data_IF_280191353983
#
_entry.id   IF_280191353983
#
_cell.length_a   1.000
_cell.length_b   1.000
_cell.length_c   1.000
_cell.angle_alpha   90.00
_cell.angle_beta   90.00
_cell.angle_gamma   90.00
#
_symmetry.space_group_name_H-M   'P 1'
#
loop_
_entity.id
_entity.type
_entity.pdbx_description
1 polymer ?
#
# COMPACT_ATOMS: atom_id res chain seq x y z
N UNK A 1 -15.60 3.95 -6.35
CA UNK A 1 -14.21 3.81 -6.12
C UNK A 1 -14.24 4.45 -4.55
N UNK A 2 -13.76 2.62 -3.77
CA UNK A 2 -13.71 2.69 -2.75
C UNK A 2 -12.78 3.34 -1.87
N UNK A 3 -12.67 4.88 -1.33
CA UNK A 3 -11.76 5.61 -0.56
C UNK A 3 -12.10 4.81 0.46
N UNK A 4 -10.83 4.16 1.11
CA UNK A 4 -11.01 3.38 2.38
C UNK A 4 -10.61 4.65 3.71
N UNK A 5 -11.35 4.71 3.88
CA UNK A 5 -11.74 5.65 5.21
C UNK A 5 -10.23 6.01 6.21
N UNK A 6 -9.93 7.21 6.53
CA UNK A 6 -8.74 7.56 7.11
C UNK A 6 -8.72 6.91 8.19
N UNK A 7 -10.40 6.58 9.02
CA UNK A 7 -10.24 5.54 10.29
C UNK A 7 -9.69 4.23 10.77
N UNK A 8 -9.85 3.46 9.15
CA UNK A 8 -9.01 2.16 9.08
C UNK A 8 -7.61 2.26 9.09
N UNK A 9 -7.04 3.06 8.97
CA UNK A 9 -5.29 3.37 8.77
C UNK A 9 -5.08 3.26 10.49
N UNK A 10 -5.78 3.79 11.05
CA UNK A 10 -5.58 4.41 12.61
C UNK A 10 -5.48 2.76 12.93
N UNK A 11 -6.76 1.93 12.51
CA UNK A 11 -7.07 0.57 13.56
C UNK A 11 -6.35 -0.15 12.89
N UNK A 12 -5.44 -0.51 11.74
CA UNK A 12 -4.53 -1.09 11.07
C UNK A 12 -3.16 -1.06 11.26
N UNK A 13 -3.12 -0.24 12.77
CA UNK A 13 -1.23 0.59 13.44
C UNK A 13 -1.21 -1.15 14.35
N UNK A 14 -0.44 -2.25 13.92
CA UNK A 14 -0.18 -3.21 14.92
C UNK A 14 1.20 -2.68 15.13
N UNK A 15 1.24 -2.56 16.99
CA UNK A 15 2.66 -2.39 17.64
C UNK A 15 3.87 -3.30 17.50
N UNK A 16 3.58 -4.52 17.07
CA UNK A 16 4.82 -5.65 16.95
C UNK A 16 5.23 -5.51 15.45
N UNK A 17 6.27 -4.58 15.34
CA UNK A 17 7.81 -4.43 14.57
C UNK A 17 7.85 -3.50 13.16
N UNK A 18 6.37 -3.71 13.12
CA UNK A 18 6.90 -2.58 11.74
C UNK A 18 5.40 -1.82 11.39
N UNK A 19 4.96 -0.99 12.20
CA UNK A 19 4.01 0.68 11.77
C UNK A 19 2.77 0.11 10.53
N UNK A 20 2.67 -0.47 10.01
CA UNK A 20 1.45 -0.78 8.85
C UNK A 20 1.45 -2.58 8.70
N UNK A 21 0.73 -3.11 8.72
CA UNK A 21 0.18 -4.53 8.69
C UNK A 21 0.37 -5.17 7.09
N UNK A 22 1.23 -6.39 7.11
CA UNK A 22 2.02 -6.81 5.63
C UNK A 22 0.46 -6.53 4.61
N UNK A 23 -0.71 -6.90 5.46
CA UNK A 23 -2.03 -7.33 4.73
C UNK A 23 -2.36 -5.71 4.06
N UNK A 24 -2.35 -4.48 4.85
CA UNK A 24 -2.19 -3.66 4.35
C UNK A 24 -1.02 -2.92 3.12
N UNK A 25 0.38 -3.58 3.79
CA UNK A 25 0.92 -2.86 2.68
C UNK A 25 0.81 -3.67 0.98
N UNK A 26 -0.35 -4.81 1.28
CA UNK A 26 -0.01 -5.59 0.02
C UNK A 26 -1.43 -5.30 -1.02
N UNK A 27 -2.02 -4.56 -0.12
CA UNK A 27 -3.24 -3.86 -0.51
C UNK A 27 -2.98 -2.69 -1.11
N UNK A 28 -2.66 -1.59 -0.74
CA UNK A 28 -1.75 -0.35 -1.32
C UNK A 28 -0.84 -0.97 -2.60
N UNK A 29 -0.08 -1.78 -2.67
CA UNK A 29 1.07 -1.68 -3.54
C UNK A 29 0.01 -2.68 -4.79
N UNK A 30 -0.82 -3.62 -4.89
CA UNK A 30 -2.39 -4.14 -5.52
C UNK A 30 -2.90 -3.06 -6.03
N UNK A 31 -3.47 -1.83 -5.60
CA UNK A 31 -3.79 -0.72 -6.16
C UNK A 31 -3.18 -0.08 -6.83
N UNK A 32 -2.02 0.02 -6.88
CA UNK A 32 -1.44 0.98 -7.46
C UNK A 32 -1.18 -0.04 -9.04
N UNK A 33 -0.61 -1.62 -8.79
CA UNK A 33 -0.27 -2.26 -9.96
C UNK A 33 -1.30 -2.29 -10.87
N UNK A 34 -2.53 -3.22 -10.21
CA UNK A 34 -4.13 -3.78 -10.89
C UNK A 34 -4.58 -2.88 -11.26
N UNK A 35 -4.98 -1.70 -10.12
CA UNK A 35 -6.19 -0.27 -10.88
C UNK A 35 -5.06 0.81 -12.19
N UNK A 36 -3.54 0.35 -11.84
CA UNK A 36 -2.72 1.51 -12.68
C UNK A 36 -3.14 2.83 -12.08
N UNK A 37 -2.98 2.69 -10.64
CA UNK A 37 -3.08 4.30 -10.38
C UNK A 37 -1.91 4.83 -9.42
N UNK A 38 -1.62 6.24 -9.54
CA UNK A 38 -0.51 6.85 -9.82
C UNK A 38 -0.10 6.50 -8.21
N UNK A 39 1.31 6.06 -8.02
CA UNK A 39 1.55 6.00 -6.43
C UNK A 39 1.67 7.28 -5.33
N UNK A 40 1.28 8.96 -6.03
CA UNK A 40 0.97 10.15 -5.48
C UNK A 40 -0.14 9.75 -5.09
N UNK A 41 -1.22 9.87 -5.99
CA UNK A 41 -2.81 9.60 -5.79
C UNK A 41 -3.15 8.74 -4.35
N UNK A 42 -2.81 7.42 -4.80
CA UNK A 42 -3.06 6.41 -3.19
C UNK A 42 -1.94 6.66 -2.20
N UNK A 43 -1.07 7.20 -2.22
CA UNK A 43 -0.51 7.69 -1.12
C UNK A 43 -1.05 9.27 -0.37
N UNK A 44 -1.48 9.69 -1.43
CA UNK A 44 -2.11 10.75 -1.03
C UNK A 44 -3.84 10.48 -0.01
N UNK A 45 -4.58 9.57 -1.00
CA UNK A 45 -5.45 8.57 -0.11
C UNK A 45 -5.21 7.93 1.38
N UNK A 46 -4.53 7.60 1.31
CA UNK A 46 -4.02 6.92 2.18
C UNK A 46 -3.49 7.75 3.49
N UNK A 47 -2.77 8.84 3.44
CA UNK A 47 -2.24 10.22 3.99
C UNK A 47 -0.40 9.37 3.92
N UNK A 48 -0.15 8.63 3.22
CA UNK A 48 1.08 8.08 3.01
C UNK A 48 1.93 8.80 2.61
N UNK A 49 3.29 8.76 2.40
CA UNK A 49 4.73 9.23 1.65
C UNK A 49 4.60 8.23 0.62
N UNK A 50 4.95 9.24 -0.55
CA UNK A 50 4.86 8.32 -1.98
C UNK A 50 5.79 7.46 -2.08
N UNK A 51 7.08 7.67 -1.41
CA UNK A 51 8.11 6.61 -1.02
C UNK A 51 8.12 5.30 0.07
N UNK A 52 7.04 5.56 0.27
CA UNK A 52 6.88 4.56 1.20
C UNK A 52 5.70 3.64 0.63
N UNK A 53 5.13 3.99 -0.38
CA UNK A 53 4.01 3.47 -1.39
C UNK A 53 5.03 2.71 -2.45
N UNK A 54 5.98 3.89 -2.85
CA UNK A 54 6.47 2.92 -3.90
C UNK A 54 7.86 1.84 -3.57
N UNK A 55 8.25 1.73 -1.66
CA UNK A 55 8.90 1.11 -1.33
C UNK A 55 8.24 -0.38 -1.45
N UNK A 56 6.56 -0.46 -1.47
CA UNK A 56 5.60 -1.58 -1.22
C UNK A 56 5.36 -2.08 -2.69
N UNK A 57 5.35 -1.50 -3.37
CA UNK A 57 4.89 -1.70 -4.87
C UNK A 57 6.21 -2.18 -5.65
N UNK A 58 7.08 -2.02 -5.15
CA UNK A 58 8.84 -2.51 -6.07
C UNK A 58 9.37 -3.70 -5.12
N UNK A 59 8.63 -4.05 -3.76
CA UNK A 59 8.76 -5.44 -3.25
C UNK A 59 7.36 -6.31 -3.58
N UNK A 60 6.21 -5.36 -4.19
CA UNK A 60 5.23 -6.39 -4.66
C UNK A 60 5.45 -6.65 -6.00
N UNK A 61 6.07 -5.89 -6.93
CA UNK A 61 6.71 -6.99 -8.24
C UNK A 61 7.44 -7.34 -8.05
N UNK A 62 8.24 -7.37 -7.31
CA UNK A 62 9.58 -8.31 -7.04
C UNK A 62 8.81 -9.96 -6.84
N UNK A 63 8.15 -9.47 -5.95
CA UNK A 63 7.17 -10.92 -5.43
C UNK A 63 6.26 -11.39 -6.84
N UNK A 64 5.46 -10.81 -7.73
CA UNK A 64 4.91 -11.02 -8.90
C UNK A 64 4.93 -10.95 -9.85
N UNK A 65 6.38 -10.54 -10.30
CA UNK A 65 7.29 -11.03 -11.57
C UNK A 65 7.98 -12.36 -11.27
N UNK A 66 8.25 -12.98 -10.62
CA UNK A 66 8.69 -14.37 -10.47
C UNK A 66 7.58 -15.86 -11.08
N UNK A 67 6.34 -15.07 -10.93
CA UNK A 67 5.20 -15.47 -11.36
C UNK A 67 4.76 -15.92 -12.89
N UNK A 68 5.61 -15.49 -13.91
CA UNK A 68 5.98 -15.08 -14.99
C UNK A 68 6.74 -15.99 -15.92
#
# INVERSE_FOLDING_TARGET
>A
MAVVPRDLIVRMMDVTKAKYSEEFREQVAREVVDKERSIASVAASYGLVAQTVGNWVAKYRKQHADAR
#
